data_IF_287948355287
#
_entry.id   IF_287948355287
#
_cell.length_a   1.000
_cell.length_b   1.000
_cell.length_c   1.000
_cell.angle_alpha   90.00
_cell.angle_beta   90.00
_cell.angle_gamma   90.00
#
_symmetry.space_group_name_H-M   'P 1'
#
loop_
_entity.id
_entity.type
_entity.pdbx_description
1 polymer ?
#
# COMPACT_ATOMS: atom_id res chain seq x y z
N UNK A 1 -8.14 12.33 -5.04
CA UNK A 1 -9.01 11.58 -4.45
C UNK A 1 -9.15 9.89 -5.56
N UNK A 2 -9.48 10.68 -6.70
CA UNK A 2 -9.59 8.84 -7.46
C UNK A 2 -8.17 7.98 -7.52
N UNK A 3 -7.23 8.28 -7.45
CA UNK A 3 -5.68 7.93 -7.54
C UNK A 3 -5.79 6.68 -6.21
N UNK A 4 -6.26 7.59 -5.04
CA UNK A 4 -5.68 7.04 -4.43
C UNK A 4 -6.68 5.91 -3.46
N UNK A 5 -7.83 5.65 -4.06
CA UNK A 5 -9.13 4.80 -4.19
C UNK A 5 -8.79 4.01 -4.60
N UNK A 6 -8.47 4.11 -6.29
CA UNK A 6 -7.47 3.32 -7.01
C UNK A 6 -6.66 2.25 -6.47
N UNK A 7 -5.50 2.81 -5.69
CA UNK A 7 -4.61 2.27 -5.15
C UNK A 7 -5.08 1.30 -4.12
N UNK A 8 -6.50 1.86 -3.40
CA UNK A 8 -6.71 1.12 -1.72
C UNK A 8 -7.35 -0.11 -2.53
N UNK A 9 -8.48 0.13 -3.18
CA UNK A 9 -9.32 -1.52 -4.17
C UNK A 9 -8.20 -1.84 -4.91
N UNK A 10 -7.00 -1.77 -5.52
CA UNK A 10 -6.53 -2.70 -6.06
C UNK A 10 -5.61 -3.57 -4.92
N UNK A 11 -5.13 -2.81 -3.79
CA UNK A 11 -4.85 -3.48 -3.03
C UNK A 11 -5.44 -4.30 -2.25
N UNK A 12 -7.05 -3.79 -1.57
CA UNK A 12 -7.96 -4.79 -1.43
C UNK A 12 -8.37 -6.13 -1.56
N UNK A 13 -7.70 -6.20 -3.04
CA UNK A 13 -7.93 -7.47 -3.72
C UNK A 13 -6.86 -8.44 -2.79
N UNK A 14 -5.67 -8.59 -2.43
CA UNK A 14 -4.62 -9.23 -1.65
C UNK A 14 -5.04 -9.42 -0.76
N UNK A 15 -4.76 -11.11 -0.52
CA UNK A 15 -5.46 -11.90 0.52
C UNK A 15 -4.75 -11.16 1.99
N UNK A 16 -5.48 -11.31 3.15
CA UNK A 16 -5.12 -10.46 4.22
C UNK A 16 -4.77 -8.82 4.44
N UNK A 17 -5.06 -8.58 2.82
CA UNK A 17 -5.20 -6.89 3.11
C UNK A 17 -6.28 -6.28 3.70
N UNK A 18 -5.37 -5.40 4.42
CA UNK A 18 -7.24 -4.71 5.17
C UNK A 18 -6.57 -3.20 5.07
N UNK A 19 -7.46 -2.20 3.80
CA UNK A 19 -7.49 -0.45 4.15
C UNK A 19 -8.23 -0.51 5.37
N UNK A 20 -7.09 0.41 6.39
CA UNK A 20 -7.88 0.46 7.55
C UNK A 20 -8.32 1.97 7.74
N UNK A 21 -8.58 2.86 7.10
CA UNK A 21 -8.88 4.11 6.53
C UNK A 21 -10.13 4.47 5.59
N UNK A 22 -10.58 5.72 6.20
CA UNK A 22 -11.63 6.23 4.83
C UNK A 22 -10.83 6.97 3.43
N UNK A 23 -10.43 6.28 2.40
CA UNK A 23 -10.12 6.95 1.42
C UNK A 23 -11.12 8.43 1.03
N UNK A 24 -10.89 9.19 2.15
CA UNK A 24 -11.71 10.21 1.63
C UNK A 24 -10.79 11.38 1.10
N UNK A 25 -9.19 11.64 0.84
CA UNK A 25 -8.51 12.43 0.34
C UNK A 25 -7.17 11.69 -0.53
N UNK A 26 -5.79 11.75 0.37
CA UNK A 26 -4.97 11.41 -0.54
C UNK A 26 -4.02 9.97 -0.04
N UNK A 27 -4.39 9.97 1.60
CA UNK A 27 -4.21 8.90 2.08
C UNK A 27 -4.54 7.56 2.03
N UNK A 28 -3.94 6.42 2.14
CA UNK A 28 -4.20 5.19 2.38
C UNK A 28 -3.38 4.52 3.13
N UNK A 29 -3.92 4.01 3.92
CA UNK A 29 -3.15 2.96 5.16
C UNK A 29 -3.45 1.46 5.34
N UNK A 30 -2.72 0.71 4.84
CA UNK A 30 -3.20 -0.57 4.88
C UNK A 30 -2.47 -1.29 5.54
N UNK A 31 -2.62 -2.74 6.47
CA UNK A 31 -2.30 -3.69 6.99
C UNK A 31 -2.23 -5.05 6.23
N UNK A 32 -1.21 -6.17 6.26
CA UNK A 32 -1.35 -7.40 5.92
C UNK A 32 -1.80 -8.51 6.51
N UNK A 33 -3.07 -8.64 7.05
CA UNK A 33 -2.41 -9.23 8.39
C UNK A 33 -2.00 -9.08 9.77
N UNK A 34 -1.29 -9.40 10.53
CA UNK A 34 -0.29 -9.43 11.63
C UNK A 34 0.73 -8.09 11.34
N UNK A 35 1.29 -7.34 12.56
CA UNK A 35 2.16 -6.69 12.19
C UNK A 35 3.66 -7.02 11.69
N UNK A 36 3.52 -8.22 11.66
CA UNK A 36 5.02 -8.76 11.25
C UNK A 36 5.08 -8.81 9.44
N UNK A 37 3.74 -9.49 9.27
CA UNK A 37 3.86 -9.48 7.81
C UNK A 37 3.50 -8.00 6.90
N UNK A 38 3.16 -7.46 7.50
CA UNK A 38 2.86 -6.12 7.24
C UNK A 38 4.10 -5.27 6.86
N UNK A 39 5.16 -5.40 7.97
CA UNK A 39 6.42 -5.15 7.99
C UNK A 39 7.31 -6.00 6.62
N UNK A 40 7.32 -7.36 6.49
CA UNK A 40 8.07 -7.82 5.88
C UNK A 40 7.20 -7.30 4.19
N UNK A 41 6.19 -7.22 4.22
CA UNK A 41 5.26 -6.52 2.47
C UNK A 41 5.75 -5.17 2.59
N UNK A 42 5.91 -4.32 3.47
CA UNK A 42 6.89 -3.12 3.58
C UNK A 42 8.23 -3.01 3.58
N UNK A 43 8.88 -4.00 4.04
CA UNK A 43 10.11 -4.16 3.36
C UNK A 43 10.90 -4.96 1.91
N UNK A 44 10.09 -5.48 1.46
CA UNK A 44 9.95 -6.09 -0.04
C UNK A 44 9.56 -5.39 -0.88
N UNK A 45 8.62 -4.43 -0.86
CA UNK A 45 8.22 -3.32 -1.57
C UNK A 45 9.32 -2.32 -1.89
N UNK A 46 9.80 -1.89 -1.10
CA UNK A 46 11.35 -0.80 -0.51
C UNK A 46 12.23 -1.79 -1.32
N UNK A 47 12.85 -2.68 -1.02
CA UNK A 47 13.66 -3.71 -1.62
C UNK A 47 13.45 -3.74 -3.33
N UNK A 48 11.87 -3.32 -3.97
CA UNK A 48 11.77 -3.68 -5.02
C UNK A 48 11.60 -2.42 -5.85
N UNK A 49 11.56 -1.79 -5.28
CA UNK A 49 11.95 -0.29 -5.41
C UNK A 49 11.12 0.95 -6.86
N UNK A 50 10.05 -0.29 -6.85
CA UNK A 50 8.95 0.00 -8.25
C UNK A 50 8.19 1.70 -7.61
N UNK A 51 7.77 1.20 -6.79
CA UNK A 51 6.75 2.55 -5.73
C UNK A 51 7.35 2.72 -4.39
N UNK A 52 7.32 4.02 -3.77
CA UNK A 52 7.78 4.39 -2.70
C UNK A 52 6.53 4.11 -1.48
N UNK A 53 5.74 3.34 -1.01
CA UNK A 53 5.10 3.53 -0.09
C UNK A 53 6.01 2.89 1.39
N UNK A 54 6.02 3.60 2.49
CA UNK A 54 6.70 3.63 4.12
C UNK A 54 5.69 2.88 4.87
N UNK A 55 6.36 2.06 5.77
CA UNK A 55 6.03 1.77 6.79
C UNK A 55 5.08 3.00 8.02
N UNK A 56 4.84 2.60 8.48
CA UNK A 56 3.91 3.75 9.69
C UNK A 56 3.49 2.51 10.97
N UNK A 57 3.38 3.54 12.13
CA UNK A 57 2.64 3.07 13.13
C UNK A 57 1.29 3.95 13.14
N UNK A 58 0.11 3.03 13.11
CA UNK A 58 -1.23 3.71 13.43
C UNK A 58 -2.53 2.79 14.60
N UNK A 59 -3.00 3.67 15.12
CA UNK A 59 -3.61 2.89 16.36
C UNK A 59 -3.32 1.48 17.11
N UNK A 60 -1.67 1.81 16.77
CA UNK A 60 -0.83 0.69 17.78
C UNK A 60 -0.45 -0.62 16.53
N UNK A 61 -1.14 -0.73 15.50
CA UNK A 61 -0.60 -1.26 14.47
C UNK A 61 0.56 -0.88 13.27
N UNK A 62 1.38 -1.82 12.67
CA UNK A 62 1.93 -1.56 11.61
C UNK A 62 1.18 -1.52 10.46
N UNK A 63 1.38 -0.36 10.05
CA UNK A 63 0.73 -0.05 8.27
C UNK A 63 1.61 0.36 7.73
N UNK A 64 1.47 -0.29 5.56
CA UNK A 64 1.91 0.75 4.80
C UNK A 64 1.31 1.48 4.53
N UNK A 65 1.89 2.65 4.39
CA UNK A 65 0.94 4.14 4.01
C UNK A 65 1.42 4.64 2.69
N UNK A 66 0.46 5.19 2.42
CA UNK A 66 0.91 6.41 0.99
C UNK A 66 0.32 7.30 0.75
N UNK A 67 0.64 8.72 0.62
CA UNK A 67 0.06 9.83 0.15
C UNK A 67 -0.04 9.89 -1.56
N UNK A 68 -0.98 9.90 -1.90
CA UNK A 68 -1.55 10.37 -3.56
C UNK A 68 -1.16 11.85 -3.64
N UNK A 69 -0.27 12.43 -3.77
CA UNK A 69 -0.02 14.25 -4.27
C UNK A 69 0.43 14.89 -4.82
N UNK A 70 1.42 13.86 -6.17
CA UNK A 70 2.12 13.98 -6.68
C UNK A 70 0.94 14.35 -8.20
N UNK A 71 1.07 15.89 -8.67
CA UNK A 71 -0.12 15.97 -9.57
C UNK A 71 0.43 15.46 -10.86
N UNK A 72 1.85 14.97 -10.92
CA UNK A 72 2.27 14.11 -12.31
C UNK A 72 1.29 12.81 -12.10
N UNK A 73 1.14 12.05 -10.92
CA UNK A 73 1.05 10.42 -10.98
C UNK A 73 -0.12 10.52 -11.98
N UNK A 74 -0.22 9.54 -13.12
CA UNK A 74 -0.99 8.82 -13.89
C UNK A 74 -1.89 7.87 -13.53
N UNK A 75 -2.61 6.80 -13.91
CA UNK A 75 -3.14 5.58 -14.14
C UNK A 75 -2.02 4.58 -14.37
N UNK A 76 -1.21 4.74 -14.87
CA UNK A 76 -0.39 3.66 -15.16
C UNK A 76 0.84 3.47 -13.94
N UNK A 77 1.46 4.94 -13.11
CA UNK A 77 1.60 4.73 -12.24
C UNK A 77 1.06 4.28 -10.84
N UNK A 78 -0.20 4.16 -10.73
CA UNK A 78 -1.11 3.61 -10.02
C UNK A 78 -1.16 2.07 -10.05
N UNK A 79 -1.47 1.77 -11.47
CA UNK A 79 -1.20 0.45 -11.65
C UNK A 79 -0.23 -0.58 -11.47
N UNK A 80 1.11 0.61 -11.72
CA UNK A 80 2.37 -0.17 -11.79
C UNK A 80 2.63 0.02 -9.97
N UNK A 81 2.14 0.47 -9.32
CA UNK A 81 1.99 0.50 -7.82
C UNK A 81 1.53 -0.52 -7.06
N UNK A 82 0.18 -0.53 -7.46
CA UNK A 82 -0.78 -2.03 -7.43
C UNK A 82 0.79 -3.09 -7.25
N UNK A 83 0.60 -3.35 -8.48
CA UNK A 83 1.51 -4.57 -9.07
C UNK A 83 2.61 -4.96 -8.16
N UNK A 84 3.04 -3.78 -7.54
CA UNK A 84 4.54 -3.88 -6.94
C UNK A 84 3.95 -4.54 -5.46
N UNK A 85 2.89 -3.79 -5.05
CA UNK A 85 2.06 -4.45 -3.51
C UNK A 85 1.94 -5.64 -3.49
N UNK A 86 1.34 -6.04 -4.80
CA UNK A 86 1.06 -7.48 -4.91
C UNK A 86 2.68 -8.56 -4.92
N UNK A 87 3.18 -7.92 -6.17
CA UNK A 87 4.57 -8.92 -5.80
C UNK A 87 5.46 -8.78 -4.38
N UNK A 88 5.20 -7.79 -4.21
CA UNK A 88 5.56 -7.63 -2.44
C UNK A 88 5.10 -8.47 -1.64
N UNK A 89 3.83 -8.35 -1.30
CA UNK A 89 2.70 -9.54 -0.41
C UNK A 89 3.06 -11.19 -0.95
N UNK A 90 3.21 -11.42 -2.20
CA UNK A 90 3.55 -12.55 -2.27
C UNK A 90 4.90 -13.08 -1.93
N UNK A 91 6.06 -11.91 -1.87
CA UNK A 91 6.82 -12.77 -1.38
C UNK A 91 7.11 -12.92 0.11
N UNK A 92 6.33 -11.75 1.21
CA UNK A 92 6.36 -11.49 2.24
C UNK A 92 5.59 -13.41 3.07
N UNK A 93 6.12 -13.70 4.39
CA UNK A 93 5.33 -14.79 4.71
C UNK A 93 4.33 -14.84 5.11
#
# INVERSE_FOLDING_TARGET
>A
VEHARAIADGIAAIDDAEVLNDVVFTQVCIAFGDDARTRAVTDALLADGTAWMSGSRWRDREVLRVSVSNWSTDDADVAASIEAVHRAAALAP
#
